data_IF_770702442807
#
_entry.id   IF_770702442807
#
_cell.length_a   1.000
_cell.length_b   1.000
_cell.length_c   1.000
_cell.angle_alpha   90.00
_cell.angle_beta   90.00
_cell.angle_gamma   90.00
#
_symmetry.space_group_name_H-M   'P 1'
#
loop_
_entity.id
_entity.type
_entity.pdbx_description
1 polymer ?
#
# COMPACT_ATOMS: atom_id res chain seq x y z
N UNK A 1 -8.77 -32.43 -5.83
CA UNK A 1 -7.93 -32.46 -7.10
C UNK A 1 -6.44 -32.30 -5.65
N UNK A 2 -5.86 -33.05 -5.20
CA UNK A 2 -5.35 -31.96 -3.44
C UNK A 2 -4.17 -31.54 -4.06
N UNK A 3 -3.34 -32.31 -5.05
CA UNK A 3 -2.28 -32.34 -5.25
C UNK A 3 -1.65 -30.79 -6.23
N UNK A 4 -2.41 -30.77 -6.85
CA UNK A 4 -2.53 -29.32 -7.78
C UNK A 4 -2.79 -28.18 -6.69
N UNK A 5 -3.55 -28.09 -5.55
CA UNK A 5 -4.23 -27.32 -4.52
C UNK A 5 -2.56 -26.85 -3.73
N UNK A 6 -1.49 -27.99 -3.70
CA UNK A 6 -0.60 -28.00 -3.00
C UNK A 6 0.36 -26.99 -3.91
N UNK A 7 0.54 -27.64 -5.07
CA UNK A 7 1.90 -26.95 -6.05
C UNK A 7 0.99 -25.60 -5.85
N UNK A 8 -0.41 -24.64 -6.53
CA UNK A 8 -0.71 -23.43 -6.21
C UNK A 8 -0.30 -22.92 -4.94
N UNK A 9 -0.44 -22.82 -3.82
CA UNK A 9 -0.34 -23.13 -2.60
C UNK A 9 1.20 -22.48 -2.89
N UNK A 10 1.81 -23.59 -2.40
CA UNK A 10 3.67 -23.22 -2.81
C UNK A 10 4.14 -22.14 -3.69
N UNK A 11 3.80 -21.89 -4.85
CA UNK A 11 4.15 -21.00 -6.16
C UNK A 11 3.84 -19.63 -5.40
N UNK A 12 2.53 -19.66 -4.84
CA UNK A 12 1.96 -18.39 -4.17
C UNK A 12 2.84 -17.65 -3.05
N UNK A 13 3.07 -18.93 -2.56
CA UNK A 13 3.94 -18.75 -1.02
C UNK A 13 5.61 -18.05 -1.34
N UNK A 14 6.01 -19.00 -2.39
CA UNK A 14 7.38 -18.53 -3.17
C UNK A 14 6.90 -16.96 -3.94
N UNK A 15 5.92 -16.95 -4.40
CA UNK A 15 5.88 -15.56 -5.28
C UNK A 15 6.03 -14.24 -3.89
N UNK A 16 4.94 -14.70 -3.22
CA UNK A 16 4.82 -13.70 -1.75
C UNK A 16 6.49 -13.62 -0.68
N UNK A 17 6.84 -14.39 -0.65
CA UNK A 17 8.43 -14.18 -0.28
C UNK A 17 9.30 -13.14 -1.40
N UNK A 18 9.24 -13.53 -2.32
CA UNK A 18 10.09 -12.36 -3.73
C UNK A 18 9.36 -10.58 -3.22
N UNK A 19 7.36 -10.95 -3.43
CA UNK A 19 7.67 -9.99 -2.83
C UNK A 19 7.53 -8.76 -1.45
N UNK A 20 7.60 -9.48 -0.89
CA UNK A 20 8.13 -9.20 0.75
C UNK A 20 9.67 -8.86 0.44
N UNK A 21 10.43 -9.34 -0.36
CA UNK A 21 11.92 -9.05 -0.45
C UNK A 21 12.03 -7.93 -1.25
N UNK A 22 11.20 -7.54 -2.01
CA UNK A 22 10.59 -6.05 -3.04
C UNK A 22 10.38 -5.43 -2.09
N UNK A 23 9.59 -5.37 -0.66
CA UNK A 23 8.91 -4.17 -0.10
C UNK A 23 10.16 -3.59 0.99
N UNK A 24 10.94 -4.90 1.15
CA UNK A 24 11.86 -4.02 1.73
C UNK A 24 13.13 -3.52 0.90
N UNK A 25 13.50 -3.84 0.28
CA UNK A 25 14.63 -3.45 -0.76
C UNK A 25 14.73 -2.57 -1.79
N UNK A 26 13.31 -1.99 -1.51
CA UNK A 26 12.40 -0.81 -2.44
C UNK A 26 13.00 0.48 -2.49
N UNK A 27 14.05 0.89 -3.47
CA UNK A 27 14.43 2.08 -2.90
C UNK A 27 13.59 3.53 -2.72
N UNK A 28 12.47 3.30 -3.44
CA UNK A 28 11.32 4.47 -3.72
C UNK A 28 10.30 3.93 -2.98
N UNK A 29 9.26 4.87 -2.07
CA UNK A 29 7.85 5.07 -1.54
C UNK A 29 6.97 4.55 -2.15
N UNK A 30 7.17 4.77 -3.29
CA UNK A 30 5.63 3.75 -4.51
C UNK A 30 6.14 2.74 -5.15
N UNK A 31 7.73 2.03 -5.26
CA UNK A 31 8.15 0.80 -5.20
C UNK A 31 7.34 -0.48 -4.08
N UNK A 32 7.46 0.56 -2.61
CA UNK A 32 7.41 -0.25 -1.46
C UNK A 32 5.99 -0.31 -1.52
N UNK A 33 5.26 0.53 -1.85
CA UNK A 33 3.28 0.42 -1.86
C UNK A 33 3.09 -0.42 -2.69
N UNK A 34 3.88 0.06 -4.17
CA UNK A 34 3.39 -1.07 -4.92
C UNK A 34 3.48 -2.32 -4.80
N UNK A 35 4.64 -2.43 -3.77
CA UNK A 35 4.65 -4.15 -3.31
C UNK A 35 4.12 -4.72 -2.27
N UNK A 36 3.99 -3.70 -1.50
CA UNK A 36 2.25 -4.57 -0.54
C UNK A 36 1.45 -4.30 -1.28
N UNK A 37 0.90 -3.60 -1.89
CA UNK A 37 -0.26 -3.97 -3.00
C UNK A 37 -0.57 -4.80 -3.36
N UNK A 38 0.64 -5.44 -3.90
CA UNK A 38 0.99 -6.62 -4.76
C UNK A 38 1.27 -8.18 -3.96
N UNK A 39 1.35 -7.84 -2.57
CA UNK A 39 1.77 -8.62 -1.95
C UNK A 39 0.09 -9.38 -1.17
N UNK A 40 -0.32 -7.79 -0.85
CA UNK A 40 -1.97 -8.13 -0.36
C UNK A 40 -2.95 -9.16 -2.06
N UNK A 41 -2.82 -8.79 -2.56
CA UNK A 41 -3.57 -9.49 -3.42
C UNK A 41 -3.33 -10.65 -3.32
N UNK A 42 -1.96 -11.31 -3.70
CA UNK A 42 -1.42 -12.86 -3.38
C UNK A 42 -1.86 -13.51 -1.68
N UNK A 43 -1.88 -12.59 -0.96
CA UNK A 43 -2.58 -12.91 0.25
C UNK A 43 -3.80 -13.29 -0.04
N UNK A 44 -4.74 -12.84 -0.54
CA UNK A 44 -6.21 -13.01 -0.58
C UNK A 44 -6.43 -14.45 -1.64
N UNK A 45 -5.52 -14.44 -2.37
CA UNK A 45 -5.29 -15.80 -3.77
C UNK A 45 -4.68 -16.81 -2.85
N UNK A 46 -4.46 -16.49 -1.81
CA UNK A 46 -3.38 -17.99 -1.06
C UNK A 46 -4.52 -18.35 -0.56
N UNK A 47 -5.85 -17.28 0.82
CA UNK A 47 -6.80 -17.27 1.02
C UNK A 47 -7.72 -18.04 0.26
N UNK A 48 -8.07 -17.98 -0.45
CA UNK A 48 -8.84 -18.61 -1.69
C UNK A 48 -8.67 -20.02 -1.86
N UNK A 49 -7.47 -20.49 -2.27
CA UNK A 49 -6.98 -21.23 -2.66
C UNK A 49 -6.77 -22.55 -0.90
N UNK A 50 -6.52 -22.00 0.24
CA UNK A 50 -6.62 -22.46 1.43
C UNK A 50 -7.94 -22.99 1.93
N UNK A 51 -8.81 -22.28 1.45
CA UNK A 51 -10.35 -22.48 1.83
C UNK A 51 -10.57 -23.33 1.25
N UNK A 52 -10.74 -23.57 -0.14
CA UNK A 52 -10.33 -24.69 -1.21
C UNK A 52 -9.73 -25.93 -0.74
N UNK A 53 -8.86 -25.85 0.07
CA UNK A 53 -7.91 -27.08 0.52
C UNK A 53 -8.76 -27.88 1.79
N UNK A 54 -9.11 -26.82 2.52
CA UNK A 54 -9.85 -27.03 3.76
C UNK A 54 -11.02 -28.11 3.40
N UNK A 55 -11.72 -27.59 2.13
CA UNK A 55 -13.25 -28.15 1.77
C UNK A 55 -14.82 -26.99 3.03
N UNK A 56 -13.59 -25.90 3.15
CA UNK A 56 -14.72 -24.94 3.71
C UNK A 56 -14.95 -24.00 3.10
N UNK A 57 -16.25 -23.40 2.25
CA UNK A 57 -16.28 -22.75 1.54
C UNK A 57 -16.64 -21.32 2.28
N UNK A 58 -17.35 -21.65 3.35
CA UNK A 58 -17.54 -20.72 4.96
C UNK A 58 -16.44 -19.43 4.91
N UNK A 59 -15.01 -19.78 4.55
CA UNK A 59 -13.27 -19.50 4.67
C UNK A 59 -13.26 -18.16 3.43
N UNK A 60 -13.98 -18.35 3.04
CA UNK A 60 -14.04 -17.38 1.43
C UNK A 60 -14.23 -16.25 2.25
N UNK A 61 -15.39 -16.34 2.73
CA UNK A 61 -15.64 -14.55 3.47
C UNK A 61 -14.67 -14.12 4.48
N UNK A 62 -14.07 -14.50 4.90
CA UNK A 62 -12.67 -14.46 5.75
C UNK A 62 -11.60 -13.78 4.07
N UNK A 63 -11.27 -14.23 3.50
CA UNK A 63 -10.80 -13.82 2.02
C UNK A 63 -11.36 -12.48 1.24
N UNK A 64 -12.47 -12.62 1.30
CA UNK A 64 -13.08 -11.10 1.03
C UNK A 64 -13.37 -10.19 1.41
N UNK A 65 -13.40 -10.41 3.21
CA UNK A 65 -12.81 -9.57 4.00
C UNK A 65 -11.45 -9.12 4.13
N UNK A 66 -10.70 -9.45 3.54
CA UNK A 66 -9.11 -9.65 3.44
C UNK A 66 -8.78 -8.52 2.37
N UNK A 67 -9.59 -9.15 0.80
CA UNK A 67 -9.58 -7.94 -0.09
C UNK A 67 -9.67 -6.42 0.01
N UNK A 68 -10.85 -6.75 0.80
CA UNK A 68 -11.57 -5.16 1.15
C UNK A 68 -10.50 -4.62 1.95
N UNK A 69 -10.14 -5.05 3.29
CA UNK A 69 -9.20 -4.79 3.80
C UNK A 69 -7.83 -4.17 3.25
N UNK A 70 -6.98 -4.92 2.11
CA UNK A 70 -5.79 -4.43 1.35
C UNK A 70 -6.57 -3.23 0.68
N UNK A 71 -7.16 -3.13 -0.35
CA UNK A 71 -7.73 -2.48 -0.56
C UNK A 71 -7.87 -0.45 -0.13
N UNK A 72 -8.80 -1.17 0.85
CA UNK A 72 -8.65 0.09 2.29
C UNK A 72 -7.29 0.81 2.70
N UNK A 73 -6.61 -0.44 3.01
CA UNK A 73 -5.53 0.14 3.19
C UNK A 73 -4.46 1.30 2.54
N UNK A 74 -4.39 0.65 1.23
CA UNK A 74 -3.62 1.14 -0.32
C UNK A 74 -4.69 2.36 -0.48
N UNK A 75 -5.48 2.54 -0.13
CA UNK A 75 -6.59 4.04 -0.48
C UNK A 75 -5.73 5.04 0.72
N UNK A 76 -6.20 4.16 1.95
CA UNK A 76 -5.70 5.24 2.85
C UNK A 76 -3.81 5.76 3.40
N UNK A 77 -3.36 4.73 2.78
CA UNK A 77 -1.73 5.53 2.64
C UNK A 77 -1.75 6.47 1.31
N UNK A 78 -2.33 6.53 0.37
CA UNK A 78 -2.63 7.56 -1.39
C UNK A 78 -2.89 8.33 -0.56
N UNK A 79 -3.89 8.79 0.24
CA UNK A 79 -4.64 9.67 0.86
C UNK A 79 -4.21 10.48 1.95
N UNK A 80 -3.19 9.80 2.60
CA UNK A 80 -2.34 10.05 3.80
C UNK A 80 -1.11 11.11 2.91
N UNK A 81 -0.49 9.86 1.99
CA UNK A 81 0.91 11.14 1.23
C UNK A 81 -0.02 12.31 0.70
N UNK A 82 -1.24 12.52 -0.15
CA UNK A 82 -1.62 13.27 -1.03
C UNK A 82 -1.97 14.81 0.13
N UNK A 83 -2.51 14.21 1.31
CA UNK A 83 -2.86 15.34 2.30
C UNK A 83 -1.64 15.98 2.85
N UNK A 84 -0.22 15.26 3.20
CA UNK A 84 0.88 15.40 3.57
C UNK A 84 1.69 16.64 2.71
N UNK A 85 1.74 16.43 1.05
CA UNK A 85 1.91 17.04 0.40
C UNK A 85 1.46 18.28 0.03
N UNK A 86 0.37 18.20 -0.05
CA UNK A 86 -0.85 19.88 -0.07
C UNK A 86 -0.91 20.56 1.90
N UNK A 87 -0.53 20.08 2.50
CA UNK A 87 0.26 20.99 3.93
C UNK A 87 1.23 21.41 3.69
N UNK A 88 2.75 20.51 3.34
CA UNK A 88 3.61 21.22 2.99
C UNK A 88 3.76 22.08 1.87
N UNK A 89 3.08 22.23 0.54
CA UNK A 89 2.76 23.34 -0.44
C UNK A 89 2.78 24.56 0.54
N UNK A 90 1.17 24.44 0.95
CA UNK A 90 0.65 25.71 1.55
C UNK A 90 1.64 26.26 2.87
N UNK A 91 1.93 25.72 3.06
CA UNK A 91 3.07 26.32 4.50
C UNK A 91 4.42 27.13 3.95
N UNK A 92 4.56 26.35 2.40
CA UNK A 92 5.80 26.90 1.70
C UNK A 92 5.22 28.18 1.12
N UNK A 93 3.89 28.63 0.81
CA UNK A 93 3.26 29.46 0.51
C UNK A 93 2.90 30.67 0.90
N UNK A 94 2.96 30.26 2.35
CA UNK A 94 2.60 31.46 3.85
C UNK A 94 4.16 31.69 3.50
N UNK A 95 5.25 31.05 3.84
CA UNK A 95 6.26 31.65 4.15
C UNK A 95 6.68 32.62 2.90
N UNK A 96 6.48 32.20 1.86
CA UNK A 96 7.08 32.98 0.92
C UNK A 96 6.73 34.70 0.45
N UNK A 97 4.96 34.44 0.83
CA UNK A 97 4.45 35.72 1.42
C UNK A 97 4.91 36.19 2.34
N UNK A 98 5.44 36.00 3.64
CA UNK A 98 5.67 36.84 4.73
C UNK A 98 6.69 37.30 4.16
N UNK A 99 7.85 36.18 3.94
CA UNK A 99 9.42 37.39 3.41
C UNK A 99 9.15 38.07 2.10
N UNK A 100 8.21 38.19 1.67
CA UNK A 100 8.18 39.09 0.60
C UNK A 100 7.09 40.50 1.07
N UNK A 101 6.57 40.18 2.49
CA UNK A 101 5.85 41.43 2.96
C UNK A 101 7.08 42.13 3.87
N UNK A 102 8.01 40.94 4.42
CA UNK A 102 9.16 41.69 5.42
C UNK A 102 9.88 42.44 4.50
N UNK A 103 10.26 41.82 3.73
CA UNK A 103 11.77 42.69 2.48
C UNK A 103 10.82 43.99 1.46
N UNK A 104 9.50 44.14 1.37
CA UNK A 104 8.65 45.34 1.41
C UNK A 104 8.57 46.43 2.26
N UNK A 105 8.82 45.83 3.70
CA UNK A 105 8.78 46.72 4.91
C UNK A 105 10.35 47.55 5.38
N UNK A 106 10.94 46.31 5.16
CA UNK A 106 12.57 47.08 5.05
C UNK A 106 12.99 47.36 4.34
N UNK A 107 12.53 47.77 2.59
CA UNK A 107 13.25 48.70 2.25
C UNK A 107 12.14 49.85 2.51
N UNK A 108 11.31 50.19 2.58
CA UNK A 108 11.00 51.43 3.00
C UNK A 108 11.10 52.19 4.56
N UNK A 109 11.75 51.68 5.13
CA UNK A 109 12.69 51.88 6.47
C UNK A 109 14.07 52.68 5.79
#
# INVERSE_FOLDING_TARGET
MPIVDFFVAGALAIAMAIMLARLFIGPTLYDRVLALNSFGTKTVLFLVVFALMVNRADAIDIAILYALLNFISTIAILKFFRYRSLEVALTRMERGEIAKKQAEEEQKT
#
